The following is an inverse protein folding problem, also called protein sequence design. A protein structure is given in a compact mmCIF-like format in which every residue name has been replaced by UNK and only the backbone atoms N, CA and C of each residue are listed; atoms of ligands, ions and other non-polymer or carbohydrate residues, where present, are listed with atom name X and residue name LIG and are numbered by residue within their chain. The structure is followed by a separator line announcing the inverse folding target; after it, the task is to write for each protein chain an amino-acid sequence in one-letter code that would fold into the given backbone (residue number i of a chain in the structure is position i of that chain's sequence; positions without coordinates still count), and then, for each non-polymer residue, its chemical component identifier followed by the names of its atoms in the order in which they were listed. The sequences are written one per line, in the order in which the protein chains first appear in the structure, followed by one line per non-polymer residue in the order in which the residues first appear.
data_IF_268197426261
#
_entry.id   IF_268197426261
#
_cell.length_a   1.000
_cell.length_b   1.000
_cell.length_c   1.000
_cell.angle_alpha   90.00
_cell.angle_beta   90.00
_cell.angle_gamma   90.00
#
_symmetry.space_group_name_H-M   'P 1'
#
loop_
_entity.id
_entity.type
_entity.pdbx_description
1 polymer ?
#
# COMPACT_ATOMS: atom_id res chain seq x y z
N UNK A 1 -28.38 -24.55 42.28
CA UNK A 1 -28.13 -23.88 40.76
C UNK A 1 -27.89 -22.57 40.66
N UNK A 2 -27.59 -21.67 41.59
CA UNK A 2 -27.52 -20.40 41.52
C UNK A 2 -26.82 -20.14 40.04
N UNK A 3 -27.33 -18.89 39.31
CA UNK A 3 -27.57 -18.97 37.85
C UNK A 3 -25.99 -18.07 37.38
N UNK A 4 -25.49 -18.60 36.79
CA UNK A 4 -24.14 -18.79 35.96
C UNK A 4 -24.20 -17.50 34.83
N UNK A 5 -25.76 -16.91 34.61
CA UNK A 5 -25.25 -15.56 34.10
C UNK A 5 -25.51 -14.10 34.42
N UNK A 6 -25.50 -14.64 35.86
CA UNK A 6 -25.17 -13.53 36.88
C UNK A 6 -24.06 -13.04 37.36
N UNK A 7 -23.41 -14.29 37.55
CA UNK A 7 -21.75 -13.99 37.66
C UNK A 7 -21.72 -13.58 36.41
N UNK A 8 -21.55 -14.11 35.27
CA UNK A 8 -21.05 -13.54 34.41
C UNK A 8 -21.26 -12.06 34.04
N UNK A 9 -22.82 -11.35 34.43
CA UNK A 9 -22.70 -10.14 34.22
C UNK A 9 -22.28 -9.33 35.35
N UNK A 10 -22.00 -9.86 36.41
CA UNK A 10 -21.09 -9.21 37.96
C UNK A 10 -19.82 -9.23 37.70
N UNK A 11 -19.14 -10.23 36.56
CA UNK A 11 -17.58 -10.14 36.34
C UNK A 11 -17.39 -8.81 35.29
N UNK A 12 -18.17 -8.67 34.90
CA UNK A 12 -18.41 -7.49 34.24
C UNK A 12 -17.95 -6.22 34.95
N UNK A 13 -18.93 -5.50 35.83
CA UNK A 13 -19.43 -4.45 36.32
C UNK A 13 -17.85 -4.66 37.75
N UNK A 14 -17.17 -5.67 38.34
CA UNK A 14 -16.24 -5.58 39.15
C UNK A 14 -14.90 -5.82 38.42
N UNK A 15 -14.49 -6.14 37.10
CA UNK A 15 -12.98 -5.83 36.69
C UNK A 15 -12.80 -4.49 36.62
N UNK A 16 -11.82 -4.37 37.62
CA UNK A 16 -11.05 -3.63 37.77
C UNK A 16 -11.18 -2.36 37.58
N UNK A 17 -11.44 -1.23 38.38
CA UNK A 17 -11.15 0.40 38.04
C UNK A 17 -9.53 0.05 37.93
N UNK A 18 -9.03 -0.24 36.30
CA UNK A 18 -7.58 -0.30 35.69
C UNK A 18 -7.59 1.19 36.17
N UNK A 19 -6.33 1.06 37.37
CA UNK A 19 -5.94 2.60 37.65
C UNK A 19 -5.41 3.10 36.72
N UNK A 20 -5.77 4.08 36.32
CA UNK A 20 -5.46 4.51 35.33
C UNK A 20 -4.32 5.30 35.62
N UNK A 21 -3.24 4.71 34.34
CA UNK A 21 -1.58 5.20 34.69
C UNK A 21 -1.54 6.30 34.48
N UNK A 22 -0.89 7.01 34.88
CA UNK A 22 -0.73 8.91 35.34
C UNK A 22 -1.17 9.21 34.00
N UNK A 23 -2.37 10.13 33.85
CA UNK A 23 -2.80 10.37 32.72
C UNK A 23 -2.19 11.51 31.82
N UNK A 24 -1.75 11.32 30.99
CA UNK A 24 -1.01 12.24 29.69
C UNK A 24 0.14 12.66 30.35
N UNK A 25 0.84 11.27 29.93
CA UNK A 25 2.51 11.38 29.54
C UNK A 25 2.75 11.76 28.61
N UNK A 26 3.26 12.78 28.46
CA UNK A 26 4.68 12.35 27.21
C UNK A 26 5.75 12.17 27.51
N UNK A 27 5.95 11.30 26.50
CA UNK A 27 7.38 10.32 26.87
C UNK A 27 8.37 10.95 25.69
N UNK A 28 9.44 11.19 25.81
CA UNK A 28 10.46 11.86 24.82
C UNK A 28 11.65 9.86 25.02
N UNK A 29 10.91 9.63 23.35
CA UNK A 29 11.59 8.15 22.76
C UNK A 29 12.84 9.33 22.09
N UNK A 30 12.80 10.04 21.43
CA UNK A 30 14.00 10.24 20.92
C UNK A 30 14.39 11.52 20.93
N UNK A 31 14.87 12.70 21.88
CA UNK A 31 14.64 14.00 22.53
C UNK A 31 15.11 14.66 21.08
N UNK A 32 14.39 15.85 20.44
CA UNK A 32 14.05 16.25 19.03
C UNK A 32 13.50 16.00 18.39
N UNK A 33 13.22 14.80 18.41
CA UNK A 33 12.86 14.16 16.87
C UNK A 33 11.41 13.46 17.21
N UNK A 34 11.40 12.07 18.20
CA UNK A 34 10.11 11.12 18.37
C UNK A 34 9.86 11.26 19.90
N UNK A 35 7.96 11.54 20.18
CA UNK A 35 7.78 11.54 21.23
C UNK A 35 6.54 10.71 21.21
N UNK A 36 6.22 9.82 22.47
CA UNK A 36 5.14 9.27 22.63
C UNK A 36 3.93 10.06 23.44
N UNK A 37 2.56 10.34 23.02
CA UNK A 37 1.49 10.92 24.23
C UNK A 37 1.06 9.79 24.42
N UNK A 38 0.69 9.49 25.88
CA UNK A 38 0.08 8.50 26.27
C UNK A 38 -0.83 8.87 27.11
N UNK A 39 -1.62 7.73 27.97
CA UNK A 39 -2.79 7.96 28.43
C UNK A 39 -4.17 8.42 27.90
N UNK A 40 -4.17 8.55 26.61
CA UNK A 40 -5.64 8.26 26.33
C UNK A 40 -6.70 7.25 27.04
N UNK A 41 -7.58 7.87 27.08
CA UNK A 41 -9.21 7.06 27.70
C UNK A 41 -9.58 5.82 26.87
N UNK A 42 -10.19 5.16 27.43
CA UNK A 42 -10.27 4.04 26.37
C UNK A 42 -11.55 4.41 25.62
N UNK A 43 -11.68 3.93 24.55
CA UNK A 43 -12.48 4.71 23.29
C UNK A 43 -12.87 6.45 23.22
N UNK A 44 -12.12 7.21 23.96
CA UNK A 44 -11.84 8.38 23.52
C UNK A 44 -10.68 8.97 23.10
N UNK A 45 -10.48 10.33 22.55
CA UNK A 45 -9.23 10.53 21.84
C UNK A 45 -9.10 12.02 22.70
N UNK A 46 -10.27 12.51 23.74
CA UNK A 46 -9.71 14.09 24.40
C UNK A 46 -8.71 14.08 24.99
N UNK A 47 -7.89 14.85 25.25
CA UNK A 47 -6.72 15.76 25.09
C UNK A 47 -7.06 17.01 26.78
N UNK A 48 -8.24 17.45 26.39
CA UNK A 48 -8.85 18.20 27.66
C UNK A 48 -8.95 17.45 28.79
N UNK A 49 -8.25 16.67 29.50
CA UNK A 49 -7.89 16.51 30.65
C UNK A 49 -7.10 17.53 32.17
N UNK A 50 -8.02 17.47 32.97
CA UNK A 50 -6.82 18.49 34.30
C UNK A 50 -5.75 17.78 34.31
N UNK A 51 -4.61 18.76 33.70
CA UNK A 51 -3.64 18.56 34.29
C UNK A 51 -2.66 17.84 32.86
N UNK A 52 -3.17 17.26 31.50
CA UNK A 52 -2.47 16.99 30.60
C UNK A 52 -2.33 17.92 29.89
N UNK A 53 -3.15 18.97 29.43
CA UNK A 53 -2.75 20.07 28.47
C UNK A 53 -1.23 20.69 29.25
N UNK A 54 -1.40 20.31 30.55
CA UNK A 54 -0.12 21.62 30.88
C UNK A 54 1.21 20.55 30.49
N UNK A 55 1.26 19.09 30.73
CA UNK A 55 1.69 18.48 30.11
C UNK A 55 2.55 18.19 29.22
N UNK A 56 1.68 18.07 28.00
CA UNK A 56 1.82 18.66 26.74
C UNK A 56 2.17 20.08 26.50
N UNK A 57 1.88 20.82 27.28
CA UNK A 57 2.71 22.23 26.67
C UNK A 57 4.27 22.07 27.60
N UNK A 58 4.41 21.58 28.64
CA UNK A 58 5.92 21.53 29.18
C UNK A 58 6.58 20.51 28.16
N UNK A 59 6.09 19.23 28.06
CA UNK A 59 7.43 18.41 26.89
C UNK A 59 7.32 18.87 25.77
N UNK A 60 6.28 19.21 24.92
CA UNK A 60 5.90 19.63 24.05
C UNK A 60 6.22 21.12 23.19
N UNK A 61 6.16 21.70 24.49
CA UNK A 61 6.77 23.19 23.92
C UNK A 61 8.30 23.45 23.46
N UNK A 62 9.36 22.63 23.39
CA UNK A 62 10.19 22.64 23.24
C UNK A 62 10.33 22.10 21.77
N UNK A 63 9.44 21.44 21.20
CA UNK A 63 8.92 20.83 19.85
C UNK A 63 8.68 22.02 19.14
N UNK A 64 7.48 22.43 19.75
CA UNK A 64 6.44 23.49 18.77
C UNK A 64 7.21 24.63 18.87
N UNK A 65 8.22 25.29 19.66
CA UNK A 65 9.12 25.93 19.75
C UNK A 65 10.29 25.76 18.63
N UNK A 66 10.62 24.77 18.59
CA UNK A 66 11.53 24.31 16.95
C UNK A 66 10.71 24.45 15.57
N UNK A 67 9.34 23.70 15.76
CA UNK A 67 8.84 23.76 14.38
C UNK A 67 8.61 25.20 14.11
N UNK A 68 8.06 26.24 15.13
CA UNK A 68 7.63 27.50 15.18
C UNK A 68 9.31 28.43 14.59
N UNK A 69 10.39 28.13 15.12
CA UNK A 69 11.85 28.29 14.56
C UNK A 69 11.96 28.36 12.85
N UNK A 70 12.30 26.52 12.77
CA UNK A 70 12.23 26.55 11.24
C UNK A 70 11.44 27.04 10.16
N UNK A 71 9.98 27.59 10.72
CA UNK A 71 8.64 28.08 9.97
C UNK A 71 9.76 29.54 9.50
N UNK A 72 9.90 30.40 10.72
CA UNK A 72 10.09 31.24 10.66
C UNK A 72 11.30 31.77 9.39
N UNK A 73 12.13 30.64 10.04
CA UNK A 73 13.36 30.34 8.51
C UNK A 73 13.22 30.21 7.23
N UNK A 74 12.50 28.73 7.15
CA UNK A 74 11.43 28.66 6.01
C UNK A 74 10.94 29.97 5.39
N UNK A 75 9.85 30.83 5.90
CA UNK A 75 9.33 32.08 4.90
C UNK A 75 10.01 32.94 5.16
N UNK A 76 11.28 32.98 5.68
CA UNK A 76 12.46 33.98 5.45
C UNK A 76 13.42 33.76 4.35
N UNK A 77 13.08 32.48 4.08
CA UNK A 77 13.98 31.69 2.77
C UNK A 77 15.52 31.42 3.09
N UNK A 78 15.64 31.77 4.47
CA UNK A 78 16.78 31.20 4.72
C UNK A 78 17.16 29.59 5.49
N UNK A 79 15.93 28.98 4.93
CA UNK A 79 16.14 27.56 4.91
C UNK A 79 14.90 27.15 3.87
N UNK A 80 15.57 26.10 2.91
CA UNK A 80 15.16 25.38 1.60
C UNK A 80 14.28 24.51 1.83
N UNK A 81 14.07 24.03 2.93
CA UNK A 81 12.64 22.65 3.70
C UNK A 81 12.16 23.10 4.57
N UNK A 82 11.36 23.29 4.95
CA UNK A 82 10.12 22.91 6.23
C UNK A 82 10.19 21.35 7.15
N UNK A 83 10.16 21.64 8.16
CA UNK A 83 9.53 20.17 8.95
C UNK A 83 8.63 19.27 8.71
N UNK A 84 9.00 18.38 8.25
CA UNK A 84 7.58 17.29 8.50
C UNK A 84 7.00 16.54 9.71
N UNK A 85 6.15 17.05 9.98
CA UNK A 85 5.23 16.57 11.62
C UNK A 85 4.57 15.10 11.10
N UNK A 86 4.76 13.60 11.83
CA UNK A 86 4.38 12.52 11.17
C UNK A 86 3.56 12.07 13.01
N UNK A 87 2.39 12.35 12.81
CA UNK A 87 1.22 11.92 14.14
C UNK A 87 0.79 10.41 13.71
N UNK A 88 1.39 9.42 14.23
CA UNK A 88 0.73 8.42 14.19
C UNK A 88 -0.18 8.26 15.54
N UNK A 89 -1.28 7.61 15.13
CA UNK A 89 -2.57 7.18 16.45
C UNK A 89 -2.08 5.74 16.08
N UNK A 90 -1.74 4.93 17.51
CA UNK A 90 -1.28 3.79 17.79
C UNK A 90 -2.80 2.84 18.29
N UNK A 91 -3.22 1.87 17.32
CA UNK A 91 -4.26 1.18 18.06
C UNK A 91 -4.13 0.41 19.27
N UNK A 92 -5.16 -0.40 20.14
CA UNK A 92 -5.30 -0.82 21.32
C UNK A 92 -6.30 -1.79 21.51
N UNK A 93 -6.09 -3.08 21.97
CA UNK A 93 -6.72 -4.57 21.94
C UNK A 93 -7.88 -4.07 23.19
N UNK A 94 -8.23 -2.84 23.25
CA UNK A 94 -9.30 -2.79 24.18
C UNK A 94 -10.43 -2.68 23.57
N UNK A 95 -11.29 -3.99 24.15
CA UNK A 95 -12.96 -4.38 22.99
C UNK A 95 -13.84 -2.88 23.52
N UNK A 96 -13.80 -2.00 22.96
CA UNK A 96 -14.65 -1.24 23.25
C UNK A 96 -16.13 -1.64 22.07
N UNK A 97 -16.89 -2.09 22.27
CA UNK A 97 -18.19 -2.20 21.52
C UNK A 97 -17.87 -1.03 20.75
N UNK A 98 -18.37 -0.90 19.04
CA UNK A 98 -18.64 0.49 18.26
C UNK A 98 -17.40 0.10 17.26
N UNK A 99 -16.75 1.32 16.52
CA UNK A 99 -16.33 1.76 15.46
C UNK A 99 -14.85 1.06 14.61
N UNK A 100 -14.58 0.09 15.90
CA UNK A 100 -12.94 -0.62 15.95
C UNK A 100 -12.09 0.13 16.56
N UNK A 101 -10.67 -0.91 16.21
CA UNK A 101 -9.12 -0.10 16.92
C UNK A 101 -8.92 0.83 15.96
N UNK A 102 -8.77 0.92 14.51
CA UNK A 102 -8.26 1.91 13.79
C UNK A 102 -8.84 3.15 13.65
N UNK A 103 -10.44 3.28 13.82
CA UNK A 103 -11.30 4.55 14.07
C UNK A 103 -10.92 5.02 15.57
N UNK A 104 -10.41 4.31 16.70
CA UNK A 104 -9.78 5.21 17.52
C UNK A 104 -8.24 5.25 17.39
N UNK A 105 -7.72 5.04 16.93
CA UNK A 105 -6.57 5.27 16.67
C UNK A 105 -6.31 6.68 15.45
N UNK A 106 -6.81 6.66 14.56
CA UNK A 106 -7.01 8.11 13.58
C UNK A 106 -7.56 9.17 14.93
N UNK A 107 -8.60 8.76 15.46
CA UNK A 107 -9.25 9.89 16.52
C UNK A 107 -8.14 10.18 17.42
N UNK A 108 -6.84 9.72 17.76
CA UNK A 108 -6.17 9.82 18.52
C UNK A 108 -4.93 10.86 18.10
N UNK A 109 -5.03 10.30 16.52
CA UNK A 109 -4.04 11.07 15.71
C UNK A 109 -4.50 12.51 15.37
N UNK A 110 -5.90 12.33 15.28
CA UNK A 110 -6.60 13.61 15.18
C UNK A 110 -6.52 14.74 16.26
N UNK A 111 -6.35 14.24 17.31
CA UNK A 111 -6.62 15.36 18.55
C UNK A 111 -4.91 15.43 18.61
N UNK A 112 -4.19 15.11 18.54
CA UNK A 112 -3.13 15.59 18.45
C UNK A 112 -2.57 16.22 17.59
N UNK A 113 -3.05 15.98 16.46
CA UNK A 113 -2.44 17.11 15.30
C UNK A 113 -3.48 18.32 15.42
N UNK A 114 -4.67 18.61 16.08
CA UNK A 114 -5.48 19.34 16.41
C UNK A 114 -4.73 20.25 17.49
N UNK A 115 -4.33 19.64 18.45
CA UNK A 115 -3.09 20.70 19.11
C UNK A 115 -1.86 20.96 19.16
N UNK A 116 -0.97 20.69 17.69
CA UNK A 116 -0.57 21.21 17.38
C UNK A 116 -1.00 22.35 16.82
N UNK A 117 -1.72 22.22 15.37
CA UNK A 117 -2.35 23.61 15.38
C UNK A 117 -3.10 24.42 15.96
N UNK A 118 -3.49 24.09 17.16
CA UNK A 118 -3.48 25.24 17.91
C UNK A 118 -2.74 25.54 18.50
N UNK A 119 -0.97 25.14 18.65
CA UNK A 119 0.01 26.00 18.92
C UNK A 119 0.99 26.39 18.05
N UNK A 120 0.00 26.75 17.00
CA UNK A 120 0.75 27.53 15.60
C UNK A 120 1.56 26.33 14.45
N UNK A 121 1.69 25.43 14.60
CA UNK A 121 2.27 24.33 13.69
C UNK A 121 1.05 24.08 12.68
N UNK A 122 1.80 24.78 11.35
CA UNK A 122 0.93 24.69 9.88
C UNK A 122 0.21 23.38 9.53
N UNK A 123 -0.63 23.28 9.14
CA UNK A 123 -1.46 21.87 9.53
C UNK A 123 -0.91 21.50 8.49
N UNK A 124 -0.77 21.79 6.98
CA UNK A 124 0.31 21.27 6.16
C UNK A 124 1.63 20.71 6.12
N UNK A 125 1.93 20.89 7.37
CA UNK A 125 3.17 20.36 7.44
C UNK A 125 2.82 18.85 8.30
N UNK A 126 1.49 19.24 9.25
CA UNK A 126 1.52 17.42 10.04
C UNK A 126 0.22 16.26 8.90
N UNK A 127 0.90 15.27 8.93
CA UNK A 127 0.86 14.31 8.20
C UNK A 127 0.21 13.40 9.53
N UNK A 128 -1.26 12.28 9.53
CA UNK A 128 -2.07 11.83 10.84
C UNK A 128 -1.92 10.43 9.67
N UNK A 129 -1.26 9.44 10.88
CA UNK A 129 -1.45 8.02 10.25
C UNK A 129 -1.68 7.23 11.34
N UNK A 130 -2.47 5.99 11.49
CA UNK A 130 -2.43 5.16 12.33
C UNK A 130 -1.53 4.00 12.24
N UNK A 131 -0.49 3.05 13.64
CA UNK A 131 0.22 1.79 13.29
C UNK A 131 -0.72 1.23 12.89
N UNK A 132 -0.77 0.73 11.63
CA UNK A 132 -1.12 -1.13 11.33
C UNK A 132 -1.10 -1.57 12.26
N UNK A 133 -2.05 -2.53 13.25
CA UNK A 133 -1.99 -3.61 13.85
C UNK A 133 -1.74 -4.24 12.32
N UNK A 134 -0.62 -5.13 12.79
CA UNK A 134 0.34 -5.91 12.07
C UNK A 134 -1.16 -7.17 12.79
N UNK A 135 -1.99 -7.59 12.42
CA UNK A 135 -2.87 -8.93 13.09
C UNK A 135 -2.13 -9.70 13.82
N UNK A 136 -2.17 -8.90 15.26
CA UNK A 136 -1.79 -10.05 16.66
C UNK A 136 -2.95 -10.51 16.45
N UNK A 137 -3.25 -11.77 16.11
CA UNK A 137 -4.29 -13.10 16.24
C UNK A 137 -5.04 -12.97 17.50
N UNK A 138 -4.41 -12.39 18.55
CA UNK A 138 -5.13 -12.27 19.81
C UNK A 138 -4.33 -10.92 20.01
N UNK A 139 -5.53 -10.26 20.88
CA UNK A 139 -5.41 -9.22 22.34
C UNK A 139 -4.30 -9.72 22.79
N UNK A 140 -3.73 -9.39 23.50
CA UNK A 140 -2.25 -9.59 24.03
C UNK A 140 -3.34 -9.62 25.73
N UNK A 141 -4.01 -10.78 26.03
CA UNK A 141 -5.31 -10.72 26.90
C UNK A 141 -4.59 -10.85 28.38
N UNK A 142 -3.55 -10.99 28.19
CA UNK A 142 -2.82 -10.92 29.25
C UNK A 142 -1.79 -9.41 29.52
N UNK A 143 -2.07 -8.78 28.60
CA UNK A 143 -1.31 -7.14 29.09
C UNK A 143 -1.80 -6.20 30.07
N UNK A 144 -0.73 -6.30 31.22
CA UNK A 144 -1.42 -5.44 32.03
C UNK A 144 -2.07 -4.29 31.85
N UNK A 145 -3.19 -3.30 32.85
CA UNK A 145 -3.78 -2.63 32.57
C UNK A 145 -2.75 -0.86 32.03
N UNK A 146 -1.55 -0.97 33.09
CA UNK A 146 -0.33 -0.10 32.43
C UNK A 146 -0.16 -0.08 30.51
N UNK A 147 -0.10 -1.60 30.34
CA UNK A 147 0.68 -1.69 29.06
C UNK A 147 -0.42 -1.79 27.95
N UNK A 148 -1.63 -2.28 28.53
CA UNK A 148 -2.81 -1.10 27.56
C UNK A 148 -2.91 0.07 27.47
N UNK A 149 -2.89 0.95 28.68
CA UNK A 149 -2.45 2.79 28.73
C UNK A 149 -1.50 2.72 27.99
N UNK A 150 -0.12 2.47 28.03
CA UNK A 150 1.11 2.07 27.21
C UNK A 150 0.62 2.47 25.35
N UNK A 151 -0.24 1.40 25.07
CA UNK A 151 -0.69 0.99 23.66
C UNK A 151 -1.45 2.06 22.94
N UNK A 152 -2.80 2.73 24.16
CA UNK A 152 -3.57 3.96 24.08
C UNK A 152 -2.46 5.13 24.02
N UNK A 153 -1.68 4.96 22.64
CA UNK A 153 -0.95 5.85 22.29
C UNK A 153 -1.40 6.90 21.12
N UNK A 154 -0.29 7.88 20.84
CA UNK A 154 -0.09 8.58 19.59
C UNK A 154 1.54 9.20 19.64
N UNK A 155 1.98 8.87 18.73
CA UNK A 155 3.92 8.96 18.43
C UNK A 155 3.36 10.47 17.52
N UNK A 156 4.48 11.25 17.61
CA UNK A 156 5.13 12.05 16.86
C UNK A 156 6.42 12.05 16.70
N UNK A 157 6.37 11.97 15.14
CA UNK A 157 7.62 11.77 14.29
C UNK A 157 7.98 13.40 13.97
N UNK A 158 9.33 14.72 14.27
CA UNK A 158 9.44 15.11 13.63
C UNK A 158 10.83 15.45 12.73
N UNK A 159 10.40 14.79 11.59
CA UNK A 159 11.53 14.96 10.11
C UNK A 159 12.25 16.26 9.68
N UNK A 160 12.35 16.08 9.17
CA UNK A 160 12.89 16.95 7.97
C UNK A 160 12.06 16.75 6.90
N UNK A 161 11.72 17.57 5.75
CA UNK A 161 10.94 17.55 4.80
C UNK A 161 12.10 16.81 4.12
N UNK A 162 11.53 15.60 3.53
CA UNK A 162 12.06 15.52 2.18
C UNK A 162 11.47 16.28 0.85
N UNK A 163 12.30 16.84 0.24
CA UNK A 163 11.95 17.26 -1.08
C UNK A 163 10.49 17.23 -1.35
N UNK A 164 9.70 18.14 -1.48
CA UNK A 164 8.17 18.55 -1.71
C UNK A 164 7.90 17.08 -3.04
N UNK A 165 8.24 16.90 -4.07
CA UNK A 165 8.54 15.47 -4.74
C UNK A 165 8.14 14.56 -3.88
N UNK A 166 9.17 14.16 -3.26
CA UNK A 166 9.56 12.71 -2.41
C UNK A 166 7.86 13.29 -1.09
N UNK A 167 7.57 13.81 -0.93
CA UNK A 167 6.28 14.31 0.01
C UNK A 167 5.21 13.42 -0.50
N UNK A 168 5.40 14.05 -2.30
CA UNK A 168 3.78 13.84 -2.59
C UNK A 168 3.86 12.12 -3.58
N UNK A 169 5.41 12.00 -2.88
CA UNK A 169 5.12 10.21 -3.53
C UNK A 169 4.86 9.47 -2.32
N UNK A 170 5.71 9.94 -0.93
CA UNK A 170 4.94 9.32 0.07
C UNK A 170 3.36 9.55 0.65
N UNK A 171 2.52 10.60 0.52
CA UNK A 171 1.52 11.17 0.59
C UNK A 171 0.60 10.00 -0.49
N UNK A 172 0.97 9.39 -1.61
CA UNK A 172 0.45 8.55 -2.63
C UNK A 172 0.57 7.33 -1.47
N UNK A 173 1.34 6.68 -1.26
CA UNK A 173 1.89 5.46 -0.44
C UNK A 173 1.05 5.11 0.80
N UNK A 174 0.81 6.28 1.51
CA UNK A 174 -0.07 6.16 3.25
C UNK A 174 -1.08 6.07 2.85
N UNK A 175 -1.99 6.44 2.30
CA UNK A 175 -3.62 6.55 1.54
C UNK A 175 -4.06 5.36 0.93
N UNK A 176 -3.13 4.56 0.38
CA UNK A 176 -4.05 3.62 -0.43
C UNK A 176 -4.14 2.53 0.22
N UNK A 177 -4.04 2.10 1.83
CA UNK A 177 -3.87 0.78 2.27
C UNK A 177 -5.76 0.89 3.49
N UNK A 178 -6.19 1.65 3.12
CA UNK A 178 -7.11 1.68 4.47
C UNK A 178 -8.60 0.77 4.09
N UNK A 179 -8.11 0.32 3.34
CA UNK A 179 -9.35 -0.94 3.08
C UNK A 179 -8.51 -1.85 2.41
N UNK A 180 -8.09 -2.53 2.97
CA UNK A 180 -7.89 -4.85 2.67
C UNK A 180 -8.85 -5.53 3.38
N UNK A 181 -9.36 -6.68 3.03
CA UNK A 181 -9.29 -7.58 3.79
C UNK A 181 -8.96 -9.22 3.55
N UNK A 182 -8.49 -9.37 4.91
CA UNK A 182 -7.09 -10.69 5.56
C UNK A 182 -7.09 -11.61 4.46
N UNK A 183 -5.62 -11.55 4.17
CA UNK A 183 -5.17 -13.02 3.56
C UNK A 183 -4.21 -13.80 4.40
N UNK A 184 -3.88 -14.82 5.25
CA UNK A 184 -3.30 -15.32 6.32
C UNK A 184 -1.93 -15.32 6.71
N UNK A 185 -0.97 -16.36 7.53
CA UNK A 185 0.28 -15.83 7.85
C UNK A 185 1.23 -16.57 6.94
N UNK A 186 2.32 -15.62 7.19
CA UNK A 186 3.78 -16.02 6.43
C UNK A 186 4.62 -16.66 7.61
N UNK A 187 5.57 -17.86 7.90
CA UNK A 187 6.72 -18.07 8.46
C UNK A 187 7.53 -17.41 8.93
N UNK A 188 8.32 -18.11 9.80
CA UNK A 188 9.45 -16.91 10.52
C UNK A 188 10.71 -17.58 10.44
N UNK A 189 11.91 -16.75 9.70
CA UNK A 189 13.23 -16.77 9.86
C UNK A 189 13.94 -15.53 10.41
N UNK A 190 14.90 -15.84 11.26
CA UNK A 190 16.03 -14.82 11.90
C UNK A 190 16.68 -14.98 11.38
N UNK A 191 17.90 -14.68 10.26
CA UNK A 191 19.16 -14.90 10.58
C UNK A 191 19.74 -13.61 9.65
N UNK A 192 18.75 -13.34 8.68
CA UNK A 192 19.32 -12.16 7.38
C UNK A 192 19.67 -10.94 7.96
N UNK A 193 19.10 -10.27 9.08
CA UNK A 193 19.41 -8.61 9.44
C UNK A 193 20.68 -8.07 9.10
N UNK A 194 21.65 -8.96 8.86
CA UNK A 194 23.01 -8.36 9.16
C UNK A 194 23.41 -7.89 7.97
N UNK A 195 23.45 -8.99 6.83
CA UNK A 195 23.97 -8.90 5.47
C UNK A 195 23.10 -8.00 4.91
N UNK A 196 21.07 -7.80 5.27
CA UNK A 196 20.44 -6.53 4.14
C UNK A 196 21.03 -4.94 4.60
N UNK A 197 22.08 -4.96 6.26
CA UNK A 197 22.04 -3.39 6.03
C UNK A 197 23.58 -2.95 5.16
N UNK A 198 24.64 -3.83 4.81
CA UNK A 198 25.28 -3.82 3.85
C UNK A 198 25.28 -3.48 2.70
N UNK A 199 24.15 -4.16 1.74
CA UNK A 199 23.89 -4.18 0.83
C UNK A 199 22.86 -2.95 0.45
N UNK A 200 22.17 -2.72 1.73
CA UNK A 200 21.48 -1.66 1.98
C UNK A 200 21.70 0.07 1.59
N UNK A 201 22.97 -0.24 2.19
CA UNK A 201 23.92 1.04 1.94
C UNK A 201 24.62 1.36 0.77
N UNK A 202 25.10 0.17 -0.06
CA UNK A 202 25.33 -0.13 -1.89
C UNK A 202 24.28 0.11 -2.47
N UNK A 203 23.44 -0.17 -2.55
CA UNK A 203 22.12 -0.18 -3.32
C UNK A 203 21.52 1.36 -3.19
N UNK A 204 21.71 2.14 -2.25
CA UNK A 204 21.38 3.38 -2.19
C UNK A 204 22.42 4.17 -2.31
N UNK A 205 23.87 3.75 -2.50
CA UNK A 205 24.63 4.76 -3.04
C UNK A 205 24.68 4.35 -4.42
N UNK A 206 24.36 3.51 -5.38
CA UNK A 206 24.25 3.65 -6.88
C UNK A 206 22.70 3.55 -7.42
N UNK A 207 21.40 3.35 -6.70
CA UNK A 207 20.32 3.75 -7.10
C UNK A 207 19.68 5.18 -6.66
N UNK A 208 20.42 5.99 -5.50
CA UNK A 208 19.61 6.99 -5.00
C UNK A 208 20.49 7.97 -5.58
N UNK A 209 21.73 7.76 -6.03
CA UNK A 209 22.81 9.02 -6.78
C UNK A 209 22.74 8.79 -8.27
N UNK A 210 22.15 7.91 -8.50
CA UNK A 210 21.70 7.81 -10.13
C UNK A 210 20.11 8.10 -10.51
N UNK A 211 19.85 9.24 -11.27
CA UNK A 211 18.17 9.49 -11.20
C UNK A 211 17.50 8.51 -11.96
N UNK A 212 16.84 7.74 -11.74
CA UNK A 212 16.03 6.91 -12.50
C UNK A 212 15.34 7.63 -13.56
N UNK A 213 15.42 7.16 -14.76
CA UNK A 213 14.69 8.16 -15.74
C UNK A 213 12.94 7.30 -15.71
N UNK A 214 12.57 6.77 -14.87
CA UNK A 214 11.27 6.73 -15.01
C UNK A 214 10.95 6.32 -13.07
N UNK A 215 9.73 6.48 -12.52
CA UNK A 215 8.97 6.55 -12.04
C UNK A 215 9.19 4.64 -10.96
N UNK A 216 9.09 3.98 -11.93
CA UNK A 216 9.35 2.54 -11.34
C UNK A 216 10.74 1.94 -12.07
N UNK A 217 11.37 1.15 -11.40
CA UNK A 217 12.82 0.22 -11.97
C UNK A 217 11.93 -0.60 -12.57
N UNK A 218 10.84 -0.73 -12.74
CA UNK A 218 10.29 -1.84 -14.08
C UNK A 218 10.78 -1.17 -15.36
N UNK A 219 10.71 -0.25 -15.92
CA UNK A 219 10.16 1.14 -16.84
C UNK A 219 11.90 1.48 -16.87
N UNK A 220 12.28 1.01 -18.28
CA UNK A 220 14.15 1.25 -18.99
C UNK A 220 13.51 1.54 -20.25
N UNK A 221 14.66 1.76 -20.62
CA UNK A 221 15.10 2.74 -21.69
C UNK A 221 15.70 3.68 -21.87
N UNK A 222 15.23 4.88 -22.73
CA UNK A 222 15.46 6.20 -23.33
C UNK A 222 15.02 6.95 -22.01
N UNK A 223 16.04 7.96 -21.26
CA UNK A 223 15.55 8.70 -20.26
C UNK A 223 14.62 9.98 -21.09
N UNK A 224 13.55 10.30 -20.72
CA UNK A 224 12.70 11.33 -20.64
C UNK A 224 13.12 12.48 -20.11
N UNK A 225 12.75 13.47 -21.63
CA UNK A 225 13.35 15.30 -21.28
C UNK A 225 12.06 15.82 -20.40
N UNK A 226 11.60 14.89 -18.78
CA UNK A 226 11.07 15.45 -17.90
C UNK A 226 11.26 15.08 -16.25
N UNK A 227 10.97 15.92 -15.95
CA UNK A 227 10.93 15.21 -14.12
C UNK A 227 9.45 14.85 -13.70
N UNK A 228 8.73 14.98 -14.23
CA UNK A 228 7.39 14.45 -13.93
C UNK A 228 6.74 13.10 -14.08
N UNK A 229 6.55 11.93 -13.35
CA UNK A 229 6.65 11.10 -12.84
C UNK A 229 5.45 10.51 -14.11
N UNK A 230 4.18 11.11 -14.13
CA UNK A 230 3.24 11.01 -15.46
C UNK A 230 3.81 11.48 -16.88
N UNK A 231 4.62 12.00 -16.87
CA UNK A 231 5.09 12.19 -18.66
C UNK A 231 6.65 11.04 -18.68
N UNK A 232 6.92 10.68 -17.84
CA UNK A 232 7.96 9.60 -17.76
C UNK A 232 7.47 8.14 -18.57
N UNK A 233 6.12 7.92 -17.27
CA UNK A 233 5.09 7.09 -17.90
C UNK A 233 4.81 7.08 -19.25
N UNK A 234 4.67 8.51 -19.80
CA UNK A 234 3.89 8.54 -20.74
C UNK A 234 4.37 8.18 -21.80
N UNK A 235 5.49 9.11 -21.87
CA UNK A 235 6.72 8.90 -22.64
C UNK A 235 7.50 7.29 -23.08
N UNK A 236 7.67 6.71 -22.05
CA UNK A 236 8.08 5.09 -22.17
C UNK A 236 6.69 4.44 -23.09
N UNK A 237 5.55 4.50 -22.62
CA UNK A 237 4.44 3.83 -23.38
C UNK A 237 4.64 4.51 -24.67
N UNK A 238 4.65 6.00 -24.76
CA UNK A 238 4.82 6.35 -26.58
C UNK A 238 6.28 5.69 -27.25
N UNK A 239 7.09 5.26 -26.46
CA UNK A 239 8.40 4.70 -27.19
C UNK A 239 8.21 3.36 -27.68
N UNK A 240 6.99 2.36 -26.71
CA UNK A 240 6.65 1.36 -27.09
C UNK A 240 5.30 1.06 -27.72
N UNK A 241 4.93 2.30 -28.06
CA UNK A 241 3.35 2.76 -28.92
C UNK A 241 3.33 1.31 -29.52
N UNK A 242 3.91 1.03 -30.66
CA UNK A 242 4.25 0.59 -32.02
C UNK A 242 4.12 -1.19 -31.07
N UNK A 243 4.96 -1.54 -30.22
CA UNK A 243 4.81 -2.81 -29.82
C UNK A 243 3.46 -3.20 -28.77
N UNK A 244 3.14 -2.53 -28.12
CA UNK A 244 1.96 -2.35 -27.46
C UNK A 244 0.33 -2.46 -28.52
N UNK A 245 0.29 -1.93 -29.64
CA UNK A 245 -0.38 -1.94 -30.46
C UNK A 245 -0.71 -3.33 -30.81
N UNK A 246 0.88 -3.58 -31.63
CA UNK A 246 0.73 -4.97 -32.63
C UNK A 246 0.41 -5.97 -31.65
N UNK A 247 1.03 -5.81 -30.12
CA UNK A 247 0.36 -7.13 -29.92
C UNK A 247 -0.85 -7.31 -29.23
N UNK A 248 -1.61 -6.12 -28.81
CA UNK A 248 -2.88 -5.84 -28.87
C UNK A 248 -4.01 -6.50 -29.73
N UNK A 249 -3.33 -6.11 -31.08
CA UNK A 249 -3.79 -6.62 -32.50
C UNK A 249 -3.62 -8.21 -32.77
N UNK A 250 -2.80 -8.80 -32.28
CA UNK A 250 -2.63 -10.03 -32.72
C UNK A 250 -3.27 -10.78 -31.63
N UNK A 251 -3.43 -10.23 -30.68
CA UNK A 251 -4.24 -11.14 -29.29
C UNK A 251 -6.10 -10.66 -29.48
N UNK A 252 -6.15 -9.66 -30.13
CA UNK A 252 -7.54 -9.15 -29.84
C UNK A 252 -7.74 -8.53 -28.78
N UNK A 253 -7.10 -8.25 -28.16
CA UNK A 253 -7.71 -6.81 -27.18
C UNK A 253 -7.53 -5.36 -27.23
N UNK A 254 -8.09 -4.95 -26.16
CA UNK A 254 -7.27 -3.21 -26.72
C UNK A 254 -6.58 -2.81 -26.07
N UNK A 255 -5.61 -2.32 -27.05
CA UNK A 255 -4.07 -1.70 -26.54
C UNK A 255 -3.83 -0.99 -25.41
N UNK A 256 -5.14 -0.51 -25.04
CA UNK A 256 -5.38 0.89 -23.46
C UNK A 256 -5.51 0.01 -22.62
N UNK A 257 -5.58 -1.07 -22.35
CA UNK A 257 -5.88 -2.20 -21.72
C UNK A 257 -4.47 -2.82 -20.91
N UNK A 258 -3.64 -2.52 -22.03
CA UNK A 258 -2.05 -3.70 -22.07
C UNK A 258 -0.79 -1.92 -21.45
N UNK A 259 -1.50 -0.67 -22.09
CA UNK A 259 -0.63 0.22 -22.08
C UNK A 259 -1.17 0.57 -20.01
N UNK A 260 -3.22 0.77 -19.90
CA UNK A 260 -3.44 0.86 -18.56
C UNK A 260 -2.51 0.45 -17.56
N UNK A 261 -2.37 -1.60 -17.88
CA UNK A 261 -1.49 -2.09 -16.99
C UNK A 261 -0.08 -1.74 -16.31
N UNK A 262 0.43 -1.48 -17.40
CA UNK A 262 1.93 -0.75 -17.45
C UNK A 262 2.01 0.48 -16.52
N UNK A 263 0.75 1.58 -17.47
CA UNK A 263 0.90 2.77 -16.40
C UNK A 263 0.54 3.16 -15.34
N UNK A 264 -0.58 2.01 -14.86
CA UNK A 264 -1.00 1.45 -13.26
C UNK A 264 0.79 1.30 -12.53
N UNK A 265 0.94 0.33 -12.94
CA UNK A 265 2.05 0.11 -12.37
C UNK A 265 3.28 0.57 -12.11
N UNK A 266 2.98 1.53 -13.15
CA UNK A 266 4.47 3.00 -13.15
C UNK A 266 4.32 3.84 -11.78
N UNK A 267 2.92 4.31 -11.98
CA UNK A 267 2.74 5.52 -11.27
C UNK A 267 1.62 5.59 -9.95
N UNK A 268 1.22 4.53 -10.42
CA UNK A 268 -0.07 3.80 -8.56
C UNK A 268 0.59 2.75 -7.86
N UNK A 269 1.61 2.13 -8.32
CA UNK A 269 2.56 0.76 -7.19
C UNK A 269 3.58 1.02 -7.79
N UNK A 270 4.52 2.29 -7.91
CA UNK A 270 5.64 2.19 -8.30
C UNK A 270 6.40 2.12 -6.55
N UNK A 271 6.71 0.80 -7.05
CA UNK A 271 7.59 -0.17 -5.33
C UNK A 271 8.82 0.78 -5.05
N UNK A 272 8.46 1.05 -3.52
CA UNK A 272 9.85 1.46 -3.35
C UNK A 272 11.12 0.45 -3.28
N UNK A 273 12.25 0.82 -3.30
CA UNK A 273 13.22 0.03 -3.94
C UNK A 273 13.76 -1.06 -2.42
N UNK A 274 12.56 -1.41 -1.54
CA UNK A 274 12.81 -2.72 -0.77
C UNK A 274 13.98 -3.69 -0.88
N UNK A 275 15.19 -3.14 -0.78
CA UNK A 275 16.39 -4.32 -1.36
C UNK A 275 16.35 -5.81 -1.28
N UNK A 276 15.37 -6.52 -0.02
CA UNK A 276 15.10 -7.49 -0.39
C UNK A 276 14.27 -8.08 -1.21
N UNK A 277 13.62 -7.30 -2.55
CA UNK A 277 13.04 -7.73 -3.35
C UNK A 277 13.47 -6.77 -4.96
N UNK A 278 14.90 -7.03 -4.73
CA UNK A 278 15.98 -6.40 -5.94
C UNK A 278 16.17 -8.00 -6.45
N UNK A 279 15.61 -7.97 -7.47
CA UNK A 279 15.64 -9.46 -8.93
C UNK A 279 14.70 -10.13 -8.38
N UNK A 280 13.59 -9.57 -7.75
CA UNK A 280 12.36 -10.66 -7.43
C UNK A 280 11.02 -10.32 -8.41
N UNK A 281 10.77 -9.05 -8.88
CA UNK A 281 9.57 -8.92 -9.71
C UNK A 281 9.72 -7.82 -10.80
N UNK A 282 11.39 -7.74 -10.99
CA UNK A 282 11.88 -6.37 -12.21
C UNK A 282 10.91 -6.51 -13.65
N UNK A 283 9.84 -6.79 -13.46
CA UNK A 283 9.12 -6.90 -14.89
C UNK A 283 7.86 -5.81 -15.15
N UNK A 284 8.29 -4.87 -16.47
CA UNK A 284 6.97 -4.47 -17.42
C UNK A 284 5.96 -4.85 -16.89
N UNK A 285 5.16 -3.96 -15.82
CA UNK A 285 3.57 -4.29 -15.64
C UNK A 285 3.13 -5.61 -15.01
N UNK A 286 4.12 -6.02 -13.90
CA UNK A 286 4.53 -6.67 -12.90
C UNK A 286 3.87 -8.38 -13.12
N UNK A 287 4.19 -8.62 -14.07
CA UNK A 287 3.83 -10.38 -14.10
C UNK A 287 4.08 -11.21 -12.95
N UNK A 288 3.09 -11.54 -11.87
CA UNK A 288 3.85 -12.47 -11.03
C UNK A 288 4.34 -13.48 -11.85
N UNK A 289 5.70 -13.58 -11.43
CA UNK A 289 6.56 -15.24 -11.48
C UNK A 289 6.22 -16.19 -10.51
N UNK A 290 5.89 -17.40 -10.20
CA UNK A 290 6.21 -18.11 -9.44
C UNK A 290 7.90 -18.50 -8.99
N UNK A 291 8.26 -18.50 -7.73
CA UNK A 291 9.69 -18.02 -7.06
C UNK A 291 10.27 -19.42 -7.13
N UNK A 292 9.66 -20.07 -6.89
CA UNK A 292 10.30 -22.02 -6.90
C UNK A 292 8.98 -22.90 -6.91
N UNK A 293 9.75 -24.21 -7.52
CA UNK A 293 9.61 -25.82 -7.71
C UNK A 293 8.14 -25.91 -6.47
N UNK A 294 9.18 -25.62 -5.54
CA UNK A 294 7.85 -25.75 -3.99
C UNK A 294 6.26 -24.77 -4.12
N UNK A 295 6.20 -23.12 -4.84
CA UNK A 295 5.12 -22.46 -4.77
C UNK A 295 4.59 -23.27 -5.85
N UNK A 296 4.78 -24.12 -6.82
CA UNK A 296 3.87 -25.19 -7.86
C UNK A 296 3.63 -26.37 -7.11
N UNK A 297 4.53 -26.76 -6.49
CA UNK A 297 4.27 -28.10 -5.40
C UNK A 297 2.79 -27.54 -4.81
N UNK A 298 3.05 -25.98 -3.41
CA UNK A 298 2.08 -25.95 -2.33
C UNK A 298 1.28 -25.74 -3.26
N UNK A 299 0.97 -24.88 -4.51
CA UNK A 299 -0.01 -24.50 -4.84
C UNK A 299 -0.58 -25.86 -6.19
N UNK A 300 0.12 -26.49 -6.66
CA UNK A 300 -0.49 -27.45 -7.53
C UNK A 300 -0.43 -29.09 -6.74
N UNK A 301 -0.52 -28.69 -5.73
CA UNK A 301 -0.62 -29.95 -4.82
C UNK A 301 -2.28 -30.74 -4.86
N UNK A 302 -3.15 -30.18 -6.25
CA UNK A 302 -4.23 -30.40 -6.30
C UNK A 302 -4.00 -30.59 -7.77
N UNK A 303 -3.23 -30.29 -8.36
CA UNK A 303 -2.89 -30.30 -9.92
C UNK A 303 -2.99 -29.03 -10.71
N UNK A 304 -3.30 -27.94 -9.77
CA UNK A 304 -3.69 -26.89 -10.48
C UNK A 304 -2.52 -25.70 -10.35
N UNK A 305 -1.59 -25.84 -11.65
CA UNK A 305 -0.70 -25.09 -11.99
C UNK A 305 -0.72 -23.56 -13.00
N UNK A 306 -2.28 -23.26 -12.73
CA UNK A 306 -2.53 -22.04 -13.17
C UNK A 306 -3.17 -20.85 -12.24
N UNK A 307 -2.57 -20.94 -11.09
CA UNK A 307 -2.12 -19.81 -10.13
C UNK A 307 -1.71 -18.70 -10.44
N UNK A 308 -0.90 -18.36 -11.65
CA UNK A 308 -0.44 -17.01 -11.92
C UNK A 308 -0.51 -17.16 -13.37
N UNK A 309 -1.75 -15.81 -13.65
CA UNK A 309 -1.43 -15.88 -15.06
C UNK A 309 -0.51 -16.22 -16.49
N UNK A 310 0.88 -15.69 -15.77
CA UNK A 310 2.23 -16.08 -17.20
C UNK A 310 1.90 -17.01 -16.60
N UNK A 311 2.00 -18.38 -16.06
CA UNK A 311 2.19 -19.41 -16.67
C UNK A 311 0.58 -20.28 -17.36
N UNK A 312 -0.38 -19.57 -16.69
CA UNK A 312 -1.77 -20.38 -17.79
C UNK A 312 -1.82 -19.97 -19.01
N UNK A 313 -1.37 -18.50 -19.34
CA UNK A 313 -1.08 -18.64 -20.40
C UNK A 313 -0.34 -19.48 -21.48
N UNK A 314 0.80 -19.91 -20.58
CA UNK A 314 1.89 -20.55 -21.95
C UNK A 314 1.60 -21.87 -22.01
N UNK A 315 1.77 -22.18 -23.86
CA UNK A 315 0.93 -23.54 -23.91
C UNK A 315 -0.08 -23.31 -25.30
N UNK A 316 -0.72 -22.23 -24.69
CA UNK A 316 -2.22 -21.82 -25.63
C UNK A 316 -1.69 -20.34 -26.32
N UNK A 317 -0.76 -19.16 -25.35
CA UNK A 317 -1.10 -17.75 -26.36
C UNK A 317 0.71 -17.47 -26.25
N UNK A 318 1.65 -18.43 -24.78
CA UNK A 318 2.95 -18.42 -25.07
C UNK A 318 3.60 -19.82 -25.03
N UNK A 319 4.84 -19.83 -25.66
CA UNK A 319 5.73 -20.79 -25.05
C UNK A 319 5.96 -21.50 -23.93
N UNK A 320 5.62 -22.58 -23.83
CA UNK A 320 6.62 -22.87 -22.32
C UNK A 320 7.69 -22.50 -22.00
N UNK A 321 7.65 -22.01 -20.72
CA UNK A 321 8.74 -22.23 -20.03
C UNK A 321 8.69 -22.42 -18.68
N UNK A 322 9.87 -22.95 -17.78
CA UNK A 322 10.44 -22.86 -16.35
C UNK A 322 10.47 -21.74 -15.72
N UNK A 323 10.41 -21.81 -14.51
CA UNK A 323 10.24 -20.21 -13.54
C UNK A 323 11.50 -19.45 -13.80
N UNK A 324 12.99 -20.25 -13.59
CA UNK A 324 14.37 -19.03 -14.06
C UNK A 324 14.04 -19.02 -15.31
N UNK A 325 13.89 -19.57 -16.80
CA UNK A 325 13.70 -19.54 -17.65
C UNK A 325 12.59 -18.02 -17.63
N UNK A 326 11.42 -18.02 -17.52
CA UNK A 326 10.76 -17.00 -17.66
C UNK A 326 11.11 -15.39 -17.17
N UNK A 327 11.74 -15.99 -15.83
CA UNK A 327 12.43 -14.77 -15.32
C UNK A 327 13.53 -14.06 -16.15
N UNK A 328 14.23 -14.74 -16.74
CA UNK A 328 15.38 -14.54 -17.35
C UNK A 328 14.94 -13.96 -18.55
N UNK A 329 13.93 -14.65 -19.40
CA UNK A 329 13.27 -14.01 -21.02
C UNK A 329 12.60 -12.52 -20.42
N UNK A 330 11.96 -12.08 -19.31
CA UNK A 330 11.27 -11.01 -18.98
C UNK A 330 12.47 -10.08 -18.37
N UNK A 331 13.60 -10.42 -17.82
CA UNK A 331 14.17 -9.52 -17.34
C UNK A 331 14.98 -8.58 -18.47
N UNK A 332 14.87 -7.39 -18.28
CA UNK A 332 15.23 -6.30 -19.50
C UNK A 332 14.29 -6.44 -20.61
N UNK A 333 13.33 -7.23 -20.97
CA UNK A 333 13.14 -7.40 -22.36
C UNK A 333 11.43 -7.28 -22.46
N UNK A 334 11.24 -5.62 -22.64
CA UNK A 334 10.32 -4.61 -22.14
C UNK A 334 9.22 -5.42 -23.47
N UNK A 335 9.66 -6.00 -24.52
CA UNK A 335 8.74 -6.39 -25.01
C UNK A 335 8.38 -8.07 -25.60
N UNK A 336 9.05 -8.56 -24.67
CA UNK A 336 8.67 -10.30 -24.11
C UNK A 336 7.59 -9.35 -22.83
N UNK A 337 7.68 -8.82 -22.28
CA UNK A 337 6.59 -8.36 -21.04
C UNK A 337 5.39 -7.93 -21.55
N UNK A 338 5.60 -6.67 -22.58
CA UNK A 338 4.40 -6.93 -23.29
C UNK A 338 3.58 -7.87 -23.95
N UNK A 339 4.28 -8.63 -24.39
CA UNK A 339 3.60 -9.87 -24.93
C UNK A 339 2.95 -10.66 -23.97
N UNK A 340 3.62 -10.86 -22.95
CA UNK A 340 2.80 -12.01 -22.10
C UNK A 340 1.57 -11.14 -21.31
N UNK A 341 1.74 -9.62 -21.02
CA UNK A 341 0.53 -9.18 -20.73
C UNK A 341 -0.40 -8.70 -21.92
N UNK A 342 -0.07 -9.14 -22.86
CA UNK A 342 -1.33 -9.01 -23.90
C UNK A 342 -1.70 -10.63 -23.77
N UNK A 343 -1.02 -11.50 -23.86
CA UNK A 343 -1.54 -12.81 -24.00
C UNK A 343 -2.38 -13.24 -22.57
N UNK A 344 -2.15 -12.58 -21.25
CA UNK A 344 -2.80 -12.91 -20.36
C UNK A 344 -4.38 -11.86 -20.38
N UNK A 345 -4.41 -10.89 -20.79
CA UNK A 345 -5.47 -10.27 -20.74
C UNK A 345 -6.10 -10.72 -22.13
N UNK A 346 -5.87 -11.65 -23.31
CA UNK A 346 -6.63 -12.16 -24.24
C UNK A 346 -7.18 -13.45 -23.47
N UNK A 347 -6.68 -14.33 -22.62
CA UNK A 347 -6.92 -15.56 -21.79
C UNK A 347 -8.08 -15.17 -20.78
N UNK A 348 -7.71 -13.79 -20.29
CA UNK A 348 -9.20 -12.93 -19.40
C UNK A 348 -10.01 -13.03 -20.47
N UNK A 349 -10.24 -13.03 -21.37
CA UNK A 349 -10.97 -12.18 -22.42
C UNK A 349 -11.85 -13.59 -22.98
N UNK A 350 -10.95 -14.39 -23.15
CA UNK A 350 -11.53 -16.08 -23.71
C UNK A 350 -12.65 -16.36 -23.03
N UNK A 351 -11.58 -16.64 -21.34
CA UNK A 351 -12.40 -17.22 -19.86
C UNK A 351 -13.70 -16.57 -20.05
N UNK A 352 -14.21 -15.16 -20.12
CA UNK A 352 -15.54 -14.46 -20.43
C UNK A 352 -16.49 -14.69 -21.19
N UNK A 353 -15.74 -14.88 -22.34
CA UNK A 353 -16.16 -15.49 -23.57
C UNK A 353 -16.80 -16.57 -23.76
N UNK A 354 -16.10 -17.49 -22.96
CA UNK A 354 -16.46 -18.80 -22.51
C UNK A 354 -18.24 -18.62 -22.02
N UNK A 355 -18.80 -17.26 -20.99
CA UNK A 355 -20.07 -17.24 -20.72
C UNK A 355 -20.51 -16.02 -20.98
N UNK A 356 -20.54 -16.07 -22.57
CA UNK A 356 -21.12 -15.01 -23.29
C UNK A 356 -20.77 -13.55 -23.04
N UNK A 357 -19.79 -12.79 -22.01
CA UNK A 357 -19.59 -11.76 -21.51
C UNK A 357 -18.24 -11.59 -22.34
N UNK A 358 -18.22 -10.33 -23.35
CA UNK A 358 -17.24 -10.01 -23.77
C UNK A 358 -16.64 -8.55 -23.42
N UNK A 359 -15.17 -8.89 -23.23
CA UNK A 359 -14.33 -7.76 -22.19
C UNK A 359 -13.06 -7.25 -23.37
N UNK A 360 -12.65 -7.97 -24.33
CA UNK A 360 -12.60 -7.46 -25.56
C UNK A 360 -11.76 -5.84 -25.57
N UNK A 361 -12.73 -5.21 -25.39
CA UNK A 361 -12.76 -3.89 -25.92
C UNK A 361 -13.30 -3.29 -24.44
N UNK A 362 -12.93 -3.42 -23.11
CA UNK A 362 -13.11 -3.04 -22.49
C UNK A 362 -11.98 -2.91 -21.26
N UNK A 363 -10.92 -1.74 -21.24
CA UNK A 363 -9.66 -1.68 -20.93
C UNK A 363 -9.96 -2.05 -19.31
N UNK A 364 -10.61 -1.24 -18.53
CA UNK A 364 -11.16 -1.41 -17.00
C UNK A 364 -11.64 -2.41 -16.81
N UNK A 365 -12.31 -3.64 -17.43
CA UNK A 365 -12.81 -4.68 -16.82
C UNK A 365 -11.60 -5.51 -17.28
N UNK A 366 -10.79 -6.03 -18.27
CA UNK A 366 -9.26 -6.23 -18.49
C UNK A 366 -8.07 -6.41 -17.74
N UNK A 367 -7.98 -5.04 -17.00
CA UNK A 367 -7.17 -4.55 -16.41
C UNK A 367 -7.46 -4.90 -14.81
N UNK A 368 -8.58 -4.79 -14.41
CA UNK A 368 -9.56 -5.58 -13.11
C UNK A 368 -8.99 -6.67 -12.81
N UNK A 369 -9.44 -7.93 -13.85
CA UNK A 369 -9.41 -9.09 -13.70
C UNK A 369 -7.51 -9.15 -13.61
N UNK A 370 -6.90 -8.63 -14.68
CA UNK A 370 -5.30 -8.88 -14.26
C UNK A 370 -4.66 -8.69 -12.97
N UNK A 371 -5.38 -7.54 -12.26
CA UNK A 371 -4.68 -6.89 -11.24
C UNK A 371 -5.25 -7.82 -10.15
N UNK A 372 -6.24 -7.92 -9.96
CA UNK A 372 -7.48 -8.02 -8.75
C UNK A 372 -7.81 -9.91 -8.42
N UNK A 373 -6.96 -10.78 -9.50
CA UNK A 373 -7.37 -12.21 -9.32
C UNK A 373 -6.38 -12.92 -10.22
N UNK A 374 -6.35 -14.02 -9.86
CA UNK A 374 -5.79 -15.68 -10.35
C UNK A 374 -6.68 -15.58 -10.92
N UNK A 375 -6.25 -16.37 -12.06
CA UNK A 375 -7.03 -16.94 -13.02
C UNK A 375 -8.28 -18.07 -12.25
N UNK A 376 -7.82 -18.90 -11.77
CA UNK A 376 -9.11 -19.68 -10.52
C UNK A 376 -10.18 -18.89 -10.04
N UNK A 377 -9.42 -17.82 -8.97
CA UNK A 377 -10.67 -16.90 -8.78
C UNK A 377 -11.62 -15.77 -9.63
N UNK A 378 -10.45 -15.91 -11.25
CA UNK A 378 -11.41 -15.06 -12.30
C UNK A 378 -12.45 -15.99 -12.61
N UNK A 379 -12.41 -17.43 -12.70
CA UNK A 379 -13.46 -18.05 -13.10
C UNK A 379 -14.51 -18.37 -11.98
N UNK A 380 -14.39 -18.57 -10.86
CA UNK A 380 -15.13 -18.55 -9.57
C UNK A 380 -15.70 -17.50 -9.97
N UNK A 381 -15.18 -16.45 -10.31
CA UNK A 381 -16.01 -15.37 -10.59
C UNK A 381 -17.20 -14.86 -11.25
N UNK A 382 -16.94 -15.23 -12.51
CA UNK A 382 -17.55 -15.40 -13.36
C UNK A 382 -18.70 -16.56 -13.32
N UNK A 383 -18.35 -17.64 -12.78
CA UNK A 383 -19.52 -18.24 -12.64
C UNK A 383 -20.39 -17.74 -11.76
N UNK A 384 -20.00 -17.23 -10.72
CA UNK A 384 -20.84 -17.02 -9.34
C UNK A 384 -21.92 -15.64 -9.93
N UNK A 385 -21.26 -14.83 -11.25
CA UNK A 385 -21.88 -13.72 -12.01
C UNK A 385 -22.68 -14.13 -12.78
N UNK A 386 -22.80 -15.31 -13.55
CA UNK A 386 -24.33 -15.94 -14.48
C UNK A 386 -25.03 -16.27 -13.25
N UNK A 387 -25.24 -16.90 -11.97
CA UNK A 387 -25.96 -16.86 -10.96
C UNK A 387 -26.73 -15.72 -11.14
N UNK A 388 -26.84 -14.60 -11.01
CA UNK A 388 -27.59 -13.64 -11.26
C UNK A 388 -27.88 -13.14 -12.68
N UNK A 389 -28.91 -13.68 -12.96
CA UNK A 389 -29.24 -13.47 -14.27
C UNK A 389 -30.04 -12.31 -15.22
N UNK A 390 -29.22 -11.29 -14.80
CA UNK A 390 -29.20 -9.79 -15.61
C UNK A 390 -29.02 -10.03 -16.53
N UNK A 391 -27.81 -10.96 -17.09
CA UNK A 391 -27.00 -10.80 -18.54
C UNK A 391 -26.32 -9.36 -19.03
N UNK A 392 -26.74 -8.33 -18.23
CA UNK A 392 -25.92 -6.99 -18.59
C UNK A 392 -24.69 -7.02 -17.44
N UNK A 393 -23.59 -7.58 -17.98
CA UNK A 393 -22.36 -7.21 -17.05
C UNK A 393 -21.85 -5.86 -16.48
N UNK A 394 -22.75 -5.03 -15.84
CA UNK A 394 -22.08 -4.09 -15.46
C UNK A 394 -21.43 -4.00 -14.62
N UNK A 395 -20.26 -4.74 -14.73
CA UNK A 395 -18.94 -4.43 -13.61
C UNK A 395 -18.78 -3.21 -13.08
N UNK A 396 -19.67 -3.28 -11.83
CA UNK A 396 -19.46 -1.86 -11.23
C UNK A 396 -17.62 -2.59 -10.58
N UNK A 397 -16.57 -1.70 -11.40
CA UNK A 397 -15.26 -1.39 -10.75
C UNK A 397 -15.21 -1.17 -9.53
N UNK A 398 -14.47 -1.84 -8.49
CA UNK A 398 -14.05 -1.33 -7.61
C UNK A 398 -13.37 0.01 -7.97
N UNK A 399 -13.70 0.86 -6.76
CA UNK A 399 -13.24 2.60 -7.04
C UNK A 399 -11.52 2.57 -7.21
N UNK A 400 -11.11 2.02 -6.35
CA UNK A 400 -9.87 1.60 -5.28
C UNK A 400 -8.43 0.57 -6.62
N UNK A 401 -9.50 0.21 -7.69
CA UNK A 401 -8.94 -1.04 -7.97
C UNK A 401 -8.25 -0.17 -9.81
N UNK A 402 -7.05 -1.15 -10.51
CA UNK A 402 -6.56 -0.59 -11.51
C UNK A 402 -7.67 -0.61 -12.52
N UNK A 403 -8.23 -1.56 -12.69
CA UNK A 403 -9.76 -1.35 -13.65
C UNK A 403 -10.42 0.29 -13.58
N UNK A 404 -10.42 0.59 -12.37
CA UNK A 404 -10.99 2.32 -12.40
C UNK A 404 -10.21 3.16 -12.56
N UNK A 405 -9.09 3.31 -12.42
CA UNK A 405 -8.08 4.09 -12.32
C UNK A 405 -8.17 4.16 -14.34
N UNK A 406 -7.85 2.64 -14.73
CA UNK A 406 -7.45 2.68 -16.26
C UNK A 406 -8.67 3.40 -17.13
N UNK A 407 -9.82 3.18 -16.34
CA UNK A 407 -11.30 3.85 -17.26
C UNK A 407 -11.06 5.17 -17.28
N UNK A 408 -10.42 5.69 -16.02
CA UNK A 408 -10.77 7.61 -15.44
C UNK A 408 -9.29 8.18 -16.50
N UNK A 409 -8.53 7.34 -16.85
CA UNK A 409 -7.23 7.58 -17.78
C UNK A 409 -7.45 7.75 -19.06
N UNK A 410 -8.07 6.92 -19.62
CA UNK A 410 -8.32 6.35 -20.75
C UNK A 410 -7.79 8.07 -22.40
N UNK A 411 -8.38 8.87 -21.74
CA UNK A 411 -7.44 10.02 -22.55
C UNK A 411 -5.88 9.94 -22.61
N UNK A 412 -5.32 9.80 -21.19
CA UNK A 412 -4.21 9.98 -21.15
C UNK A 412 -3.50 8.40 -21.78
N UNK A 413 -3.95 7.47 -21.56
CA UNK A 413 -3.25 6.04 -22.53
C UNK A 413 -3.45 6.27 -23.96
N UNK A 414 -4.49 6.69 -24.43
CA UNK A 414 -5.06 6.88 -25.71
C UNK A 414 -3.96 8.42 -26.70
N UNK A 415 -3.71 9.19 -25.83
CA UNK A 415 -2.31 9.75 -26.21
C UNK A 415 -1.14 9.50 -26.12
N UNK A 416 -0.76 8.44 -25.29
CA UNK A 416 0.75 8.05 -25.25
C UNK A 416 0.50 7.00 -26.79
N UNK A 417 -0.37 5.97 -26.77
CA UNK A 417 -0.93 5.40 -27.59
C UNK A 417 -0.87 6.00 -29.39
N UNK A 418 -0.82 7.19 -29.88
CA UNK A 418 -0.71 7.49 -30.74
C UNK A 418 0.46 7.63 -31.73
#
# INVERSE_FOLDING_TARGET
MVDDASERARGVANRGIERNAKLGAVQTIKPGKIYNVVGFDVGKSNLKKKGFEKDLDKKLGPVVDRIRRERKEYEAGTRTTHPTVTVTGHASDSVKPGKGPQYYASERAKAVKDYLVKHDVPPDWIQTTTSRETPNPHPNMHATPDQKTAARSATIDVGASEDPVRAILHRSLDNRYADYPEIGPAPPEAKSRAKGKFFNQLARREFVEGYLPYPSFELRGRSPNTDSPRNSVWFWIADHARTIKRVAAQRNVDARAIAGAIAWEGLQNPYPVELNWLGKDQIVGKIHIPENEMDRRRYGQNGQADFFWAVAVEGNYMPHCRADERRTLLEGNDEIAIQYIGAIMALIADEAKEHDIDIRRNPGALTWAYHGRHPDQWRAWLWDKLKDSSHTLTMRLPTDAMGWWVHQNLPYLESALK
#
